data_IF_676807899969
#
_entry.id   IF_676807899969
#
_cell.length_a   1.000
_cell.length_b   1.000
_cell.length_c   1.000
_cell.angle_alpha   90.00
_cell.angle_beta   90.00
_cell.angle_gamma   90.00
#
_symmetry.space_group_name_H-M   'P 1'
#
loop_
_entity.id
_entity.type
_entity.pdbx_description
1 polymer ?
#
# COMPACT_ATOMS: atom_id res chain seq x y z
N UNK A 1 -24.35 -2.76 13.82
CA UNK A 1 -23.83 -3.45 11.93
C UNK A 1 -22.70 -4.69 13.08
N UNK A 2 -22.34 -5.71 12.73
CA UNK A 2 -21.34 -6.55 12.52
C UNK A 2 -20.22 -6.03 11.76
N UNK A 3 -18.88 -6.12 11.54
CA UNK A 3 -17.91 -6.10 10.58
C UNK A 3 -18.48 -7.33 9.62
N UNK A 4 -18.63 -8.43 9.73
CA UNK A 4 -18.80 -9.58 8.67
C UNK A 4 -20.19 -9.41 8.03
N UNK A 5 -20.70 -8.08 7.80
CA UNK A 5 -22.16 -7.72 7.38
C UNK A 5 -21.76 -7.03 6.19
N UNK A 6 -20.14 -6.67 5.96
CA UNK A 6 -19.92 -5.77 5.09
C UNK A 6 -19.12 -6.39 3.72
N UNK A 7 -19.41 -5.43 2.26
CA UNK A 7 -18.43 -5.91 1.46
C UNK A 7 -16.92 -6.45 1.84
N UNK A 8 -16.61 -5.09 2.36
CA UNK A 8 -15.32 -4.77 2.58
C UNK A 8 -14.35 -5.97 3.32
N UNK A 9 -15.71 -6.38 4.11
CA UNK A 9 -14.78 -7.66 5.09
C UNK A 9 -14.33 -8.75 4.25
N UNK A 10 -15.95 -9.05 3.33
CA UNK A 10 -15.37 -10.31 2.11
C UNK A 10 -14.34 -9.89 1.62
N UNK A 11 -14.08 -9.07 0.88
CA UNK A 11 -13.06 -8.46 0.30
C UNK A 11 -11.44 -8.60 0.51
N UNK A 12 -11.39 -8.03 2.02
CA UNK A 12 -10.50 -8.80 3.08
C UNK A 12 -10.28 -9.92 3.22
N UNK A 13 -11.21 -10.64 3.38
CA UNK A 13 -11.45 -12.19 3.67
C UNK A 13 -10.15 -13.25 2.01
N UNK A 14 -10.51 -12.39 1.45
CA UNK A 14 -10.35 -13.28 -0.46
C UNK A 14 -8.65 -13.00 -0.60
N UNK A 15 -7.95 -11.85 0.35
CA UNK A 15 -6.49 -12.10 -0.14
C UNK A 15 -5.94 -13.25 -0.16
N UNK A 16 -5.90 -14.29 0.99
CA UNK A 16 -5.14 -15.66 0.00
C UNK A 16 -5.00 -16.12 -0.85
N UNK A 17 -6.84 -16.22 -1.29
CA UNK A 17 -6.87 -16.59 -2.59
C UNK A 17 -6.39 -15.96 -4.19
N UNK A 18 -6.21 -14.65 -3.80
CA UNK A 18 -5.51 -13.64 -4.49
C UNK A 18 -4.17 -13.66 -4.64
N UNK A 19 -3.48 -13.89 -3.57
CA UNK A 19 -2.11 -14.27 -3.33
C UNK A 19 -1.80 -15.81 -4.27
N UNK A 20 -2.61 -17.04 -3.78
CA UNK A 20 -2.81 -18.03 -4.55
C UNK A 20 -2.94 -18.18 -6.31
N UNK A 21 -3.22 -16.79 -6.78
CA UNK A 21 -3.75 -16.96 -8.04
C UNK A 21 -2.51 -15.85 -8.67
N UNK A 22 -1.67 -14.96 -7.93
CA UNK A 22 -0.94 -14.18 -8.41
C UNK A 22 0.51 -14.71 -8.18
N UNK A 23 0.58 -15.48 -7.56
CA UNK A 23 1.93 -16.74 -7.52
C UNK A 23 2.00 -17.78 -8.79
N UNK A 24 0.61 -18.24 -8.74
CA UNK A 24 0.50 -18.96 -9.69
C UNK A 24 1.10 -18.96 -10.81
N UNK A 25 0.51 -16.97 -11.24
CA UNK A 25 0.74 -16.51 -12.64
C UNK A 25 2.56 -15.96 -12.88
N UNK A 26 2.89 -16.66 -12.71
CA UNK A 26 4.82 -16.38 -12.52
C UNK A 26 4.68 -16.16 -13.93
N UNK A 27 4.21 -16.06 -15.10
CA UNK A 27 5.01 -16.40 -16.34
C UNK A 27 4.72 -14.84 -17.00
N UNK A 28 3.60 -13.52 -16.17
CA UNK A 28 3.64 -12.49 -16.46
C UNK A 28 4.46 -11.63 -16.13
N UNK A 29 5.15 -12.38 -14.82
CA UNK A 29 6.36 -11.07 -14.15
C UNK A 29 7.85 -11.61 -14.80
N UNK A 30 7.88 -12.98 -14.74
CA UNK A 30 8.99 -13.09 -15.79
C UNK A 30 8.65 -12.47 -17.61
N UNK A 31 7.83 -12.45 -17.83
CA UNK A 31 7.93 -11.99 -19.30
C UNK A 31 8.45 -10.35 -18.85
N UNK A 32 7.62 -10.09 -18.45
CA UNK A 32 7.99 -8.41 -18.05
C UNK A 32 9.54 -7.83 -17.54
N UNK A 33 10.00 -8.80 -16.85
CA UNK A 33 11.46 -8.98 -16.45
C UNK A 33 12.20 -9.10 -17.63
N UNK A 34 12.02 -10.34 -18.14
CA UNK A 34 12.64 -10.17 -19.79
C UNK A 34 12.99 -8.60 -20.53
N UNK A 35 11.49 -8.58 -20.87
CA UNK A 35 11.36 -6.70 -21.05
C UNK A 35 12.37 -5.92 -20.65
N UNK A 36 11.82 -5.72 -19.33
CA UNK A 36 13.06 -4.70 -18.73
C UNK A 36 14.58 -4.94 -18.86
N UNK A 37 15.01 -6.32 -18.85
CA UNK A 37 16.30 -6.57 -19.30
C UNK A 37 17.17 -6.38 -20.16
N UNK A 38 15.54 -6.58 -21.67
CA UNK A 38 16.34 -6.42 -22.87
C UNK A 38 16.46 -4.61 -22.71
N UNK A 39 15.87 -4.26 -21.81
CA UNK A 39 16.21 -2.51 -22.44
C UNK A 39 17.45 -1.98 -21.69
N UNK A 40 18.26 -1.10 -21.84
CA UNK A 40 18.86 -0.27 -20.87
C UNK A 40 18.36 0.65 -19.94
N UNK A 41 17.66 0.44 -19.04
CA UNK A 41 17.14 1.38 -17.85
C UNK A 41 17.87 2.02 -16.89
N UNK A 42 17.65 3.18 -16.87
CA UNK A 42 18.31 3.78 -15.69
C UNK A 42 17.61 4.50 -14.68
N UNK A 43 16.77 4.51 -14.90
CA UNK A 43 15.72 5.23 -13.52
C UNK A 43 14.45 4.75 -13.96
N UNK A 44 13.50 4.65 -12.85
CA UNK A 44 12.03 4.74 -13.05
C UNK A 44 10.97 5.14 -12.35
N UNK A 45 9.86 5.63 -13.14
CA UNK A 45 8.72 6.36 -12.93
C UNK A 45 8.22 5.40 -12.06
N UNK A 46 7.08 5.50 -10.87
CA UNK A 46 6.26 4.86 -10.65
C UNK A 46 5.00 5.74 -10.95
N UNK A 47 3.85 5.59 -11.55
CA UNK A 47 2.50 6.49 -11.87
C UNK A 47 1.26 5.47 -11.61
N UNK A 48 0.84 6.52 -10.07
CA UNK A 48 -0.03 6.02 -9.51
C UNK A 48 -1.14 6.54 -9.13
N UNK A 49 -2.63 6.90 -8.43
CA UNK A 49 -3.16 7.42 -7.84
C UNK A 49 -3.77 6.98 -6.12
N UNK A 50 -4.24 7.68 -5.38
CA UNK A 50 -4.91 7.39 -4.27
C UNK A 50 -4.39 5.80 -3.56
N UNK A 51 -4.95 4.93 -2.72
CA UNK A 51 -4.44 3.89 -2.74
C UNK A 51 -3.35 2.71 -3.77
N UNK A 52 -2.87 2.55 -4.98
CA UNK A 52 -2.52 2.24 -5.88
C UNK A 52 -1.13 3.25 -5.73
N UNK A 53 -0.99 4.68 -4.95
CA UNK A 53 0.27 5.15 -5.29
C UNK A 53 0.91 5.16 -3.59
N UNK A 54 0.31 4.52 -2.93
CA UNK A 54 0.47 3.98 -1.21
C UNK A 54 1.16 2.85 -1.72
N UNK A 55 0.99 1.86 -2.55
CA UNK A 55 1.43 0.51 -3.07
C UNK A 55 2.87 1.26 -3.77
N UNK A 56 2.67 2.10 -4.36
CA UNK A 56 3.61 2.79 -5.86
C UNK A 56 4.92 3.46 -4.39
N UNK A 57 4.02 3.13 -2.89
CA UNK A 57 5.71 4.17 -2.29
C UNK A 57 6.67 2.17 -1.72
N UNK A 58 5.75 1.46 -1.81
CA UNK A 58 5.94 0.17 -1.70
C UNK A 58 7.24 -0.19 -2.51
N UNK A 59 6.43 -0.11 -3.82
CA UNK A 59 7.32 -0.84 -4.90
C UNK A 59 8.91 0.08 -4.78
N UNK A 60 8.79 1.42 -4.60
CA UNK A 60 9.83 2.33 -5.30
C UNK A 60 10.69 1.56 -4.06
N UNK A 61 10.39 1.72 -2.84
CA UNK A 61 11.62 1.25 -1.96
C UNK A 61 12.34 -0.27 -2.16
N UNK A 62 11.34 -1.64 -2.92
CA UNK A 62 11.58 -2.57 -3.42
C UNK A 62 12.64 -2.19 -4.50
N UNK A 63 12.42 -1.31 -5.50
CA UNK A 63 13.28 -1.61 -6.34
C UNK A 63 14.96 -0.54 -5.59
N UNK A 64 14.98 0.13 -4.90
CA UNK A 64 15.95 1.27 -5.07
C UNK A 64 16.90 0.37 -4.08
N UNK A 65 16.32 -0.34 -3.02
CA UNK A 65 16.86 -1.15 -2.29
C UNK A 65 17.54 -2.48 -3.13
N UNK A 66 16.69 -2.99 -4.10
CA UNK A 66 17.05 -4.68 -4.00
C UNK A 66 17.84 -4.38 -5.21
N UNK A 67 17.39 -2.98 -6.76
CA UNK A 67 18.19 -3.09 -7.87
C UNK A 67 19.33 -1.99 -7.92
N UNK A 68 19.27 -0.90 -6.57
CA UNK A 68 19.73 0.39 -6.51
C UNK A 68 19.46 1.38 -7.85
N UNK A 69 18.28 1.36 -8.40
CA UNK A 69 17.70 2.38 -9.15
C UNK A 69 17.29 3.39 -8.56
N UNK A 70 17.15 4.36 -9.22
CA UNK A 70 16.22 5.81 -8.36
C UNK A 70 15.18 5.49 -9.06
N UNK A 71 14.36 5.92 -8.31
CA UNK A 71 12.60 6.17 -8.48
C UNK A 71 12.04 7.12 -7.83
N UNK A 72 11.41 7.39 -9.04
CA UNK A 72 10.41 8.69 -8.95
C UNK A 72 9.23 8.27 -9.13
N UNK A 73 8.04 9.62 -8.50
CA UNK A 73 6.97 9.16 -8.18
C UNK A 73 6.53 10.30 -9.49
N UNK A 74 4.95 9.92 -10.35
CA UNK A 74 4.77 10.58 -11.68
C UNK A 74 3.93 11.87 -10.70
N UNK A 75 4.36 12.84 -11.73
CA UNK A 75 3.55 14.16 -11.51
C UNK A 75 2.20 14.42 -12.73
N UNK A 76 1.48 13.22 -12.83
CA UNK A 76 0.34 13.51 -14.36
C UNK A 76 -0.25 14.94 -14.41
N UNK A 77 -0.41 16.00 -13.69
CA UNK A 77 -0.91 17.05 -14.13
C UNK A 77 0.54 17.47 -14.82
N UNK A 78 1.58 17.42 -14.77
CA UNK A 78 2.98 17.72 -15.43
C UNK A 78 2.35 17.82 -17.06
N UNK A 79 2.11 16.21 -17.35
CA UNK A 79 1.47 16.06 -18.46
C UNK A 79 0.14 16.72 -19.08
N UNK A 80 -1.09 16.22 -18.10
CA UNK A 80 -2.77 16.06 -18.22
C UNK A 80 -2.98 17.85 -18.40
N UNK A 81 -2.16 19.03 -17.41
CA UNK A 81 -2.60 19.88 -17.11
C UNK A 81 -1.72 21.32 -17.88
N UNK A 82 -0.49 20.75 -17.84
CA UNK A 82 0.50 21.92 -18.07
C UNK A 82 0.93 21.02 -19.82
N UNK A 83 0.75 20.13 -20.26
CA UNK A 83 1.52 19.48 -21.63
C UNK A 83 2.64 19.00 -21.91
N UNK A 84 3.09 18.54 -20.50
CA UNK A 84 4.78 18.79 -20.56
C UNK A 84 5.27 17.73 -21.72
N UNK A 85 6.03 17.70 -22.46
CA UNK A 85 6.54 16.82 -23.19
C UNK A 85 8.07 16.40 -22.54
N UNK A 86 7.72 15.59 -22.16
CA UNK A 86 9.24 14.94 -21.28
C UNK A 86 9.97 13.72 -21.63
N UNK A 87 11.03 13.68 -22.17
CA UNK A 87 11.79 12.63 -22.91
C UNK A 87 12.19 11.39 -21.43
N UNK A 88 11.52 10.45 -21.53
CA UNK A 88 11.48 9.03 -20.83
C UNK A 88 12.51 7.82 -21.84
N UNK A 89 13.32 8.89 -22.31
CA UNK A 89 14.36 7.54 -22.94
C UNK A 89 15.35 6.64 -21.97
N UNK A 90 15.32 5.64 -22.09
CA UNK A 90 15.78 4.51 -20.96
C UNK A 90 15.46 4.75 -19.43
N UNK A 91 13.77 5.18 -19.76
CA UNK A 91 13.30 4.88 -18.32
C UNK A 91 12.00 3.97 -18.47
N UNK A 92 11.99 3.19 -17.16
CA UNK A 92 10.71 2.37 -17.31
C UNK A 92 10.02 3.20 -16.02
N UNK A 93 8.37 3.20 -16.99
CA UNK A 93 6.99 3.12 -16.16
C UNK A 93 6.34 2.23 -15.83
N UNK A 94 5.78 2.45 -14.48
CA UNK A 94 5.02 1.25 -14.16
C UNK A 94 4.05 2.38 -13.35
N UNK A 95 2.86 1.68 -13.98
CA UNK A 95 1.63 2.17 -13.85
C UNK A 95 0.39 1.38 -13.22
N UNK A 96 0.43 1.58 -12.01
CA UNK A 96 -0.20 1.15 -10.79
C UNK A 96 -1.98 1.64 -11.12
N UNK A 97 -2.72 0.81 -11.05
CA UNK A 97 -4.16 1.48 -11.12
C UNK A 97 -5.16 0.24 -10.76
N UNK A 98 -6.42 -0.11 -9.67
CA UNK A 98 -7.36 -0.98 -9.41
C UNK A 98 -7.99 -1.37 -10.87
N UNK A 99 -8.39 0.37 -11.22
CA UNK A 99 -8.92 0.05 -12.07
C UNK A 99 -9.08 0.20 -13.73
N UNK A 100 -7.71 0.83 -13.82
CA UNK A 100 -7.29 1.30 -14.84
C UNK A 100 -7.51 2.19 -15.85
N UNK A 101 -8.78 3.40 -15.35
CA UNK A 101 -9.78 4.05 -15.98
C UNK A 101 -9.77 5.45 -15.11
N UNK A 102 -8.45 6.04 -14.46
CA UNK A 102 -8.36 7.27 -14.18
C UNK A 102 -7.70 8.19 -15.41
N UNK A 103 -8.53 9.20 -16.10
CA UNK A 103 -8.12 9.58 -17.04
C UNK A 103 -6.68 10.58 -17.10
N UNK A 104 -6.32 11.10 -15.69
CA UNK A 104 -4.93 11.45 -15.79
C UNK A 104 -3.83 10.69 -15.95
N UNK A 105 -3.98 9.58 -15.49
CA UNK A 105 -3.12 8.23 -15.77
C UNK A 105 -3.13 8.01 -16.74
N UNK A 106 -4.05 7.94 -17.66
CA UNK A 106 -4.12 7.37 -19.19
C UNK A 106 -3.17 8.18 -19.80
N UNK A 107 -3.40 9.63 -19.71
CA UNK A 107 -3.15 10.44 -20.84
C UNK A 107 -1.45 10.48 -20.06
N UNK A 108 -0.84 10.64 -18.79
CA UNK A 108 0.27 10.38 -18.51
C UNK A 108 1.05 9.20 -19.53
N UNK A 109 0.42 8.09 -19.02
CA UNK A 109 1.24 7.00 -19.60
C UNK A 109 0.89 6.89 -21.34
N UNK A 110 0.39 7.36 -21.98
CA UNK A 110 0.38 8.09 -23.25
C UNK A 110 1.79 8.52 -23.46
N UNK A 111 1.46 9.64 -22.67
CA UNK A 111 2.68 10.33 -23.25
C UNK A 111 3.99 9.51 -22.59
N UNK A 112 4.32 9.04 -21.71
CA UNK A 112 5.02 8.80 -21.64
C UNK A 112 5.56 7.29 -22.65
N UNK A 113 4.83 6.94 -22.86
CA UNK A 113 5.00 5.67 -24.46
C UNK A 113 5.27 6.52 -25.48
N UNK A 114 4.88 7.71 -25.80
CA UNK A 114 5.82 8.77 -26.90
C UNK A 114 6.58 8.82 -26.54
N UNK A 115 7.20 9.38 -25.70
CA UNK A 115 8.37 9.76 -24.92
C UNK A 115 9.29 8.85 -24.79
N UNK A 116 8.71 7.55 -25.48
CA UNK A 116 10.29 6.35 -25.27
C UNK A 116 10.02 5.74 -24.13
N UNK A 117 9.23 5.95 -23.24
CA UNK A 117 9.40 5.14 -21.93
C UNK A 117 9.13 3.08 -22.66
N UNK A 118 9.81 2.62 -21.21
CA UNK A 118 9.34 1.29 -21.43
C UNK A 118 8.32 1.26 -20.51
N UNK A 119 6.69 1.09 -20.93
CA UNK A 119 5.20 0.79 -20.19
C UNK A 119 5.17 0.04 -19.68
N UNK A 120 4.93 -0.47 -18.24
CA UNK A 120 4.37 -1.90 -17.51
C UNK A 120 3.04 -0.77 -16.69
N UNK A 121 1.71 -1.82 -17.20
CA UNK A 121 0.83 -1.25 -16.54
C UNK A 121 0.38 -2.63 -15.96
N UNK A 122 0.10 -2.16 -14.24
CA UNK A 122 -0.44 -3.38 -13.47
C UNK A 122 -2.13 -3.06 -12.82
N UNK A 123 -3.10 -3.63 -13.67
CA UNK A 123 -4.13 -3.36 -13.41
C UNK A 123 -4.94 -4.67 -13.06
N UNK A 124 -6.06 -4.48 -12.00
CA UNK A 124 -7.56 -5.30 -11.92
C UNK A 124 -7.94 -5.66 -12.86
N UNK A 125 -8.20 -4.78 -14.28
CA UNK A 125 -9.29 -5.21 -15.44
C UNK A 125 -8.28 -4.86 -16.33
N UNK A 126 -7.98 -6.37 -17.41
CA UNK A 126 -7.25 -6.46 -18.33
C UNK A 126 -7.64 -5.85 -19.90
N UNK A 127 -8.99 -5.24 -19.92
CA UNK A 127 -9.50 -4.22 -20.82
C UNK A 127 -9.66 -2.99 -20.75
N UNK A 128 -8.94 -2.40 -19.61
CA UNK A 128 -9.00 -1.37 -18.83
C UNK A 128 -8.05 -0.59 -20.42
N UNK A 129 -8.97 0.34 -20.00
CA UNK A 129 -7.48 1.96 -20.86
C UNK A 129 -6.23 1.34 -20.70
N UNK A 130 -5.86 2.06 -19.65
CA UNK A 130 -4.67 1.17 -18.87
C UNK A 130 -3.78 0.45 -19.36
N UNK A 131 -4.43 -0.66 -19.44
CA UNK A 131 -3.52 -1.58 -19.84
C UNK A 131 -3.54 -2.07 -21.14
N UNK A 132 -4.53 -1.05 -22.13
CA UNK A 132 -4.11 -1.25 -23.47
C UNK A 132 -2.97 -0.44 -23.98
N UNK A 133 -3.12 0.99 -23.14
CA UNK A 133 -1.65 1.64 -23.39
C UNK A 133 -0.44 0.69 -23.09
N UNK A 134 0.05 0.11 -22.30
CA UNK A 134 0.72 -0.53 -21.82
C UNK A 134 1.29 -1.22 -22.80
N UNK A 135 3.22 -1.35 -22.72
CA UNK A 135 3.50 -2.20 -23.76
C UNK A 135 3.93 -3.41 -23.13
N UNK A 136 3.17 -4.11 -21.57
CA UNK A 136 2.99 -5.03 -21.27
C UNK A 136 1.94 -4.75 -19.90
N UNK A 137 1.18 -5.61 -19.46
CA UNK A 137 0.09 -5.24 -18.60
C UNK A 137 0.17 -6.59 -17.71
N UNK A 138 0.73 -6.47 -16.43
CA UNK A 138 0.19 -7.50 -15.69
C UNK A 138 -1.41 -7.25 -14.57
N UNK A 139 -1.89 -8.90 -14.81
CA UNK A 139 -3.49 -8.86 -14.22
C UNK A 139 -3.07 -8.91 -13.17
N UNK A 140 -3.82 -8.30 -11.95
CA UNK A 140 -3.79 -8.04 -10.44
C UNK A 140 -3.97 -8.77 -9.68
N UNK A 141 -4.94 -9.97 -10.94
CA UNK A 141 -6.22 -11.37 -10.70
C UNK A 141 -6.69 -10.71 -8.66
N UNK A 142 -7.43 -9.39 -8.65
CA UNK A 142 -8.08 -9.35 -7.40
C UNK A 142 -9.48 -10.33 -7.24
N UNK A 143 -10.14 -10.14 -8.23
CA UNK A 143 -10.90 -10.62 -8.51
C UNK A 143 -12.06 -9.25 -8.45
N UNK A 144 -13.67 -9.76 -8.47
CA UNK A 144 -14.42 -8.20 -8.05
C UNK A 144 -14.01 -7.62 -7.22
N UNK A 145 -13.88 -6.19 -6.94
CA UNK A 145 -14.30 -5.65 -5.91
C UNK A 145 -14.65 -4.42 -5.77
N UNK A 146 -15.83 -4.39 -5.02
CA UNK A 146 -17.34 -3.41 -4.87
C UNK A 146 -17.30 -2.61 -4.24
N UNK A 147 -16.60 -2.81 -2.69
CA UNK A 147 -16.77 -1.70 -1.77
C UNK A 147 -15.89 -0.35 -2.05
N UNK A 148 -15.82 0.56 -1.85
CA UNK A 148 -15.58 1.77 -2.33
C UNK A 148 -14.12 2.01 -1.82
N UNK A 149 -13.64 2.04 -0.45
CA UNK A 149 -12.53 2.04 -0.03
C UNK A 149 -11.68 0.40 -0.70
N UNK A 150 -10.63 0.43 -1.70
CA UNK A 150 -9.64 -0.37 -1.44
C UNK A 150 -9.15 -1.36 -0.63
N UNK A 151 -9.08 -2.53 -0.95
CA UNK A 151 -8.55 -3.93 0.15
C UNK A 151 -7.99 -4.81 -0.54
N UNK A 152 -8.60 -6.21 -0.94
CA UNK A 152 -7.49 -6.91 -1.48
C UNK A 152 -7.19 -6.85 -2.88
N UNK A 153 -6.84 -5.79 -3.62
CA UNK A 153 -6.57 -4.97 -4.95
C UNK A 153 -5.63 -4.07 -4.34
N UNK A 154 -5.73 -3.69 -3.04
CA UNK A 154 -4.13 -2.97 -2.71
C UNK A 154 -2.91 -4.28 -2.17
N UNK A 155 -3.17 -5.53 -1.67
CA UNK A 155 -2.64 -6.47 -1.05
C UNK A 155 -2.14 -7.28 -2.18
N UNK A 156 -2.96 -7.12 -3.58
CA UNK A 156 -2.53 -7.56 -4.57
C UNK A 156 -1.28 -6.73 -5.57
N UNK A 157 -1.32 -5.71 -5.61
CA UNK A 157 -0.24 -4.69 -5.80
C UNK A 157 0.64 -4.74 -5.22
N UNK A 158 0.66 -4.84 -3.64
CA UNK A 158 2.17 -5.28 -2.67
C UNK A 158 2.45 -6.47 -3.38
N UNK A 159 1.80 -7.67 -2.87
CA UNK A 159 2.72 -8.83 -4.06
C UNK A 159 2.97 -8.73 -5.11
N UNK A 160 2.25 -8.36 -6.35
CA UNK A 160 2.74 -8.05 -7.56
C UNK A 160 4.06 -7.29 -7.77
N UNK A 161 3.84 -6.38 -6.70
CA UNK A 161 5.05 -5.51 -6.75
C UNK A 161 6.68 -6.27 -6.58
N UNK A 162 5.98 -7.22 -5.72
CA UNK A 162 7.70 -8.38 -5.15
C UNK A 162 7.76 -9.34 -6.33
N UNK A 163 6.77 -9.41 -6.56
CA UNK A 163 6.91 -11.03 -7.77
C UNK A 163 7.62 -10.18 -8.73
N UNK A 164 7.18 -8.97 -9.29
CA UNK A 164 7.73 -8.43 -10.61
C UNK A 164 9.51 -7.85 -10.27
N UNK A 165 9.98 -7.54 -8.90
CA UNK A 165 11.41 -7.44 -8.40
C UNK A 165 12.07 -8.67 -8.21
N UNK A 166 11.42 -9.59 -8.04
CA UNK A 166 12.28 -11.20 -7.57
C UNK A 166 11.93 -11.34 -9.26
N UNK A 167 11.26 -11.85 -9.83
CA UNK A 167 11.55 -11.75 -11.45
C UNK A 167 12.79 -11.15 -12.56
N UNK A 168 12.72 -10.14 -11.76
CA UNK A 168 13.67 -8.96 -12.31
C UNK A 168 15.12 -9.20 -12.10
N UNK A 169 15.39 -9.38 -10.65
CA UNK A 169 16.53 -9.92 -10.00
C UNK A 169 17.28 -11.52 -10.31
N UNK A 170 16.23 -11.98 -10.92
CA UNK A 170 16.12 -13.54 -11.13
C UNK A 170 16.22 -14.65 -9.94
N UNK A 171 15.10 -14.42 -8.81
CA UNK A 171 14.94 -14.65 -7.42
C UNK A 171 13.51 -15.06 -7.66
N UNK A 172 13.19 -15.88 -8.87
CA UNK A 172 11.79 -16.06 -8.88
C UNK A 172 11.71 -17.68 -8.27
N UNK A 173 12.44 -18.49 -8.19
CA UNK A 173 12.59 -19.59 -7.92
C UNK A 173 12.76 -19.97 -6.26
N UNK A 174 12.72 -19.30 -5.26
CA UNK A 174 12.46 -18.82 -3.66
C UNK A 174 11.24 -19.08 -3.68
N UNK A 175 10.05 -19.51 -4.31
CA UNK A 175 8.69 -20.12 -3.47
C UNK A 175 8.25 -19.15 -3.07
N UNK A 176 6.83 -18.56 -3.49
CA UNK A 176 6.02 -17.18 -2.65
C UNK A 176 4.56 -18.07 -2.16
N UNK A 177 4.70 -19.49 -1.85
CA UNK A 177 3.86 -19.99 -1.56
C UNK A 177 3.63 -19.85 0.18
N UNK A 178 4.30 -19.62 0.74
CA UNK A 178 3.90 -18.97 2.35
C UNK A 178 3.40 -18.10 2.74
N UNK A 179 3.40 -17.16 1.34
CA UNK A 179 2.92 -15.82 2.02
C UNK A 179 1.49 -16.17 1.61
N UNK A 180 0.90 -17.16 0.83
CA UNK A 180 -0.60 -17.63 1.24
C UNK A 180 -1.18 -18.22 2.38
N UNK A 181 -0.27 -19.05 3.32
CA UNK A 181 -0.68 -19.52 4.48
C UNK A 181 -0.27 -18.51 5.69
N UNK A 182 0.64 -17.85 5.18
CA UNK A 182 0.61 -16.75 6.48
C UNK A 182 -0.24 -15.67 6.09
N UNK A 183 -0.74 -15.47 5.38
CA UNK A 183 -2.31 -14.75 5.03
C UNK A 183 -3.40 -14.97 5.73
N UNK A 184 -3.69 -16.35 5.59
CA UNK A 184 -4.78 -17.26 5.97
C UNK A 184 -5.08 -17.09 7.35
N UNK A 185 -3.55 -17.75 7.48
CA UNK A 185 -3.43 -17.30 9.09
C UNK A 185 -3.79 -16.04 10.23
N UNK A 186 -3.52 -14.61 8.86
CA UNK A 186 -3.35 -13.47 9.33
C UNK A 186 -5.38 -13.02 9.52
N UNK A 187 -5.64 -13.98 8.65
CA UNK A 187 -7.39 -13.49 8.03
C UNK A 187 -7.53 -14.39 9.13
N UNK A 188 -7.61 -15.93 9.69
CA UNK A 188 -8.16 -16.28 10.81
C UNK A 188 -7.86 -15.62 12.77
N UNK A 189 -7.34 -14.90 12.09
CA UNK A 189 -6.78 -14.06 13.86
C UNK A 189 -7.41 -12.67 13.87
N UNK A 190 -8.22 -11.66 12.86
CA UNK A 190 -9.12 -10.53 12.78
C UNK A 190 -9.64 -9.95 13.74
N UNK A 191 -10.34 -11.20 14.74
CA UNK A 191 -10.87 -10.92 15.95
C UNK A 191 -10.56 -10.50 16.87
N UNK A 192 -8.69 -10.63 16.71
CA UNK A 192 -8.54 -9.49 18.27
C UNK A 192 -8.41 -7.86 17.57
N UNK A 193 -8.28 -7.94 16.16
CA UNK A 193 -8.32 -6.38 15.79
C UNK A 193 -9.77 -6.18 16.02
N UNK A 194 -10.96 -6.14 15.96
CA UNK A 194 -12.02 -5.78 16.91
C UNK A 194 -11.82 -4.93 18.29
N UNK A 195 -11.22 -5.74 19.40
CA UNK A 195 -10.89 -4.96 20.39
C UNK A 195 -9.92 -3.75 20.46
N UNK A 196 -9.09 -3.66 19.08
CA UNK A 196 -8.32 -2.47 18.96
C UNK A 196 -8.74 -1.24 18.14
N UNK A 197 -9.81 -1.63 17.32
CA UNK A 197 -10.63 -0.80 16.22
C UNK A 197 -11.58 0.05 17.45
N UNK A 198 -12.13 -0.89 18.25
CA UNK A 198 -13.28 -0.85 19.37
C UNK A 198 -11.90 0.62 20.52
N UNK A 199 -11.24 1.19 20.83
CA UNK A 199 -10.21 1.80 21.81
C UNK A 199 -9.85 2.72 20.81
N UNK A 200 -9.72 2.95 19.44
CA UNK A 200 -9.43 3.93 18.87
C UNK A 200 -10.86 5.37 18.83
N UNK A 201 -10.24 6.15 19.79
CA UNK A 201 -11.31 7.54 19.61
C UNK A 201 -11.28 8.61 18.23
N UNK A 202 -12.49 8.44 17.99
CA UNK A 202 -12.21 9.54 16.66
C UNK A 202 -12.50 10.76 16.94
N UNK A 203 -12.96 11.55 18.42
CA UNK A 203 -12.77 12.67 18.73
C UNK A 203 -10.98 13.33 19.33
N UNK A 204 -9.90 12.37 19.10
CA UNK A 204 -8.69 12.75 19.46
C UNK A 204 -8.09 12.47 17.99
N UNK A 205 -6.77 13.29 17.87
CA UNK A 205 -5.70 13.45 17.15
C UNK A 205 -5.17 12.34 16.86
N UNK A 206 -5.35 11.28 15.57
CA UNK A 206 -4.78 10.29 15.29
C UNK A 206 -3.50 10.56 14.08
N UNK A 207 -2.25 9.52 14.38
CA UNK A 207 -1.12 9.45 13.49
C UNK A 207 -0.83 8.22 13.66
N UNK A 208 -0.29 7.93 12.49
CA UNK A 208 0.04 6.93 11.69
C UNK A 208 1.51 7.09 11.11
N UNK A 209 1.89 6.53 12.36
CA UNK A 209 3.77 6.07 11.50
C UNK A 209 4.10 4.96 11.20
N UNK A 210 5.18 4.76 9.93
CA UNK A 210 6.01 3.73 9.59
C UNK A 210 7.17 3.97 8.70
N UNK A 211 7.85 3.14 9.13
CA UNK A 211 9.52 3.57 8.30
C UNK A 211 9.56 2.57 6.94
N UNK A 212 10.48 2.42 6.56
CA UNK A 212 11.04 1.22 5.51
C UNK A 212 9.67 1.23 4.53
N UNK A 213 9.69 -0.06 4.05
CA UNK A 213 8.69 -0.79 3.29
C UNK A 213 7.19 -0.46 4.18
N UNK A 214 7.13 -0.34 5.75
CA UNK A 214 5.68 -0.06 6.00
C UNK A 214 5.16 1.17 6.12
N UNK A 215 5.94 1.96 5.35
CA UNK A 215 5.41 3.42 5.25
C UNK A 215 4.38 3.21 4.35
N UNK A 216 4.16 2.97 3.23
CA UNK A 216 2.86 2.02 2.26
C UNK A 216 1.88 1.76 3.35
N UNK A 217 2.06 0.90 3.86
CA UNK A 217 1.10 0.81 5.01
C UNK A 217 0.30 2.14 5.76
N UNK A 218 1.24 2.91 6.31
CA UNK A 218 1.18 4.06 7.08
C UNK A 218 -0.18 4.82 6.70
N UNK A 219 0.46 5.23 5.27
CA UNK A 219 -0.32 6.05 4.19
C UNK A 219 -1.60 5.37 3.60
N UNK A 220 -1.50 4.02 3.59
CA UNK A 220 -2.87 3.33 3.20
C UNK A 220 -4.18 3.66 4.39
N UNK A 221 -3.51 3.01 5.53
CA UNK A 221 -4.41 2.97 7.14
C UNK A 221 -5.08 4.25 7.19
N UNK A 222 -4.50 5.79 6.90
CA UNK A 222 -4.56 6.75 7.14
C UNK A 222 -5.58 7.40 5.84
N UNK A 223 -5.42 6.64 4.87
CA UNK A 223 -6.60 7.20 3.77
C UNK A 223 -7.95 6.45 3.94
N UNK A 224 -7.55 5.10 4.43
CA UNK A 224 -8.37 4.13 5.05
C UNK A 224 -9.64 5.14 5.82
N UNK A 225 -9.25 5.45 6.91
CA UNK A 225 -9.88 5.77 7.73
C UNK A 225 -10.17 6.91 7.71
N UNK A 226 -9.63 7.67 6.95
CA UNK A 226 -10.54 8.83 5.85
C UNK A 226 -11.66 8.72 5.34
N UNK A 227 -11.07 8.00 4.08
CA UNK A 227 -12.13 7.53 3.02
C UNK A 227 -13.45 6.71 4.01
N UNK A 228 -13.33 5.55 5.28
CA UNK A 228 -14.15 5.26 5.85
C UNK A 228 -15.29 5.66 6.91
N UNK A 229 -14.20 6.71 7.63
CA UNK A 229 -14.65 7.32 9.01
C UNK A 229 -14.79 9.14 9.04
N UNK A 230 -14.55 9.36 7.44
CA UNK A 230 -14.47 10.58 7.65
C UNK A 230 -13.55 11.47 8.86
N UNK A 231 -12.63 11.29 9.60
CA UNK A 231 -11.71 11.81 10.18
C UNK A 231 -10.36 11.86 9.57
N UNK A 232 -9.62 13.30 9.97
CA UNK A 232 -8.59 13.51 9.23
C UNK A 232 -7.11 12.55 10.09
N UNK A 233 -6.29 12.16 9.19
CA UNK A 233 -5.52 11.22 9.82
C UNK A 233 -4.15 11.25 9.13
N UNK A 234 -3.02 11.76 9.91
CA UNK A 234 -1.96 11.59 8.55
C UNK A 234 -0.99 10.39 8.81
N UNK A 235 -0.66 9.97 7.48
CA UNK A 235 -0.14 8.76 7.51
C UNK A 235 1.63 9.37 7.13
N UNK A 236 2.27 9.06 8.08
CA UNK A 236 3.81 9.60 7.31
C UNK A 236 5.57 8.57 7.79
N UNK A 237 6.20 8.49 7.25
CA UNK A 237 7.46 8.45 7.48
C UNK A 237 7.72 8.94 9.05
N UNK A 238 8.10 8.05 10.09
CA UNK A 238 8.84 8.66 10.85
C UNK A 238 9.56 9.61 11.34
N UNK A 239 10.82 9.54 9.89
CA UNK A 239 11.55 10.39 10.10
C UNK A 239 11.08 12.00 9.58
N UNK A 240 10.09 11.86 8.64
CA UNK A 240 9.04 13.11 8.25
C UNK A 240 8.83 13.89 9.22
N UNK A 241 7.95 12.93 10.06
CA UNK A 241 7.08 13.38 11.41
C UNK A 241 7.80 13.59 12.29
N UNK A 242 9.33 13.76 12.32
CA UNK A 242 10.17 14.55 13.24
C UNK A 242 10.03 16.24 12.57
N UNK A 243 10.54 16.37 11.48
CA UNK A 243 10.59 17.34 10.79
C UNK A 243 9.44 18.63 10.58
N UNK A 244 8.85 18.51 11.63
CA UNK A 244 7.56 19.63 11.98
C UNK A 244 6.48 19.06 12.73
N UNK A 245 5.58 18.16 11.73
CA UNK A 245 4.67 17.56 12.18
C UNK A 245 3.77 17.06 13.68
N UNK A 246 5.72 16.32 14.43
CA UNK A 246 5.34 16.26 15.40
C UNK A 246 5.43 17.41 16.64
N UNK A 247 5.30 18.38 16.11
CA UNK A 247 4.71 19.69 17.21
C UNK A 247 3.31 19.83 17.54
N UNK A 248 2.66 19.02 17.04
CA UNK A 248 0.88 19.09 16.90
C UNK A 248 0.87 17.95 17.96
N UNK A 249 1.94 17.09 18.30
CA UNK A 249 1.34 15.87 19.18
C UNK A 249 1.58 16.16 20.79
N UNK A 250 0.54 15.77 21.80
CA UNK A 250 0.65 15.83 23.34
C UNK A 250 -0.38 14.87 23.48
N UNK A 251 -0.26 14.70 25.12
CA UNK A 251 -0.97 13.60 25.69
C UNK A 251 -2.59 12.95 24.81
N UNK A 252 -3.59 14.06 24.39
CA UNK A 252 -4.94 14.00 23.38
C UNK A 252 -4.42 12.65 22.61
N UNK A 253 -3.29 12.51 21.89
CA UNK A 253 -2.93 12.00 20.84
C UNK A 253 -3.04 10.71 20.73
N UNK A 254 -3.58 10.07 19.77
CA UNK A 254 -3.16 8.55 19.62
C UNK A 254 -2.19 8.33 17.92
N UNK A 255 -1.24 7.60 18.51
CA UNK A 255 -0.24 7.36 17.30
C UNK A 255 0.08 6.00 17.45
N UNK A 256 -0.63 5.00 15.98
CA UNK A 256 -1.03 3.97 15.70
C UNK A 256 0.89 3.89 14.57
N UNK A 257 1.60 2.74 15.33
CA UNK A 257 3.18 2.29 14.63
C UNK A 257 3.00 1.52 14.09
N UNK A 258 3.60 1.30 12.88
CA UNK A 258 3.84 0.18 12.02
C UNK A 258 5.36 -0.53 12.20
N UNK A 259 5.03 -1.60 13.15
CA UNK A 259 6.64 -1.91 13.16
C UNK A 259 6.65 -3.36 12.46
N UNK A 260 7.85 -3.40 11.02
CA UNK A 260 7.96 -4.26 10.77
C UNK A 260 9.08 -4.89 11.23
N UNK A 261 9.73 -6.46 11.47
CA UNK A 261 11.00 -6.82 11.69
C UNK A 261 11.59 -6.26 10.61
N UNK A 262 13.27 -5.68 10.95
CA UNK A 262 14.42 -5.88 9.89
C UNK A 262 15.40 -4.64 10.77
N UNK A 263 15.38 -3.83 9.14
CA UNK A 263 16.65 -2.73 9.21
C UNK A 263 15.92 -1.29 9.67
N UNK A 264 14.48 -1.00 9.34
CA UNK A 264 14.12 -0.15 10.49
C UNK A 264 14.05 0.21 11.51
N UNK A 265 14.19 -0.94 12.55
CA UNK A 265 13.76 -1.04 13.95
C UNK A 265 14.74 0.11 14.66
N UNK A 266 16.07 0.07 14.21
CA UNK A 266 16.71 1.19 15.20
C UNK A 266 16.54 2.59 14.95
N UNK A 267 15.74 3.07 13.67
CA UNK A 267 15.79 4.29 13.27
C UNK A 267 14.09 4.60 13.53
N UNK A 268 13.20 3.61 13.85
CA UNK A 268 12.04 3.68 14.76
C UNK A 268 12.01 3.86 16.00
N UNK A 269 13.40 3.21 16.66
CA UNK A 269 13.46 3.40 18.04
C UNK A 269 13.97 4.60 18.20
N UNK A 270 14.96 5.01 17.75
CA UNK A 270 14.73 6.45 17.86
C UNK A 270 14.10 7.68 17.74
N UNK A 271 13.43 7.33 16.90
CA UNK A 271 12.26 8.23 16.74
C UNK A 271 11.08 8.41 18.05
N UNK A 272 11.01 7.15 18.56
CA UNK A 272 10.00 6.98 19.36
C UNK A 272 10.65 7.67 21.23
N UNK A 273 11.98 7.75 21.16
CA UNK A 273 12.12 8.42 22.45
C UNK A 273 11.55 10.08 21.96
N UNK A 274 11.38 10.40 21.07
CA UNK A 274 10.73 11.92 20.67
C UNK A 274 9.16 12.27 20.70
N UNK A 275 8.54 11.06 20.64
CA UNK A 275 7.44 10.61 20.21
C UNK A 275 6.71 10.76 21.85
N UNK A 276 7.28 10.08 22.82
CA UNK A 276 6.87 9.59 23.41
C UNK A 276 7.13 11.09 24.60
N UNK A 277 7.95 11.66 24.36
CA UNK A 277 7.87 13.30 25.15
C UNK A 277 6.89 13.65 25.48
N UNK A 278 5.81 13.58 24.69
CA UNK A 278 4.59 14.20 24.40
C UNK A 278 3.14 13.56 25.26
N UNK A 279 3.78 12.35 25.60
CA UNK A 279 3.27 11.31 26.39
C UNK A 279 1.49 10.63 25.76
N UNK A 280 1.70 10.33 24.33
CA UNK A 280 0.68 10.41 23.54
C UNK A 280 0.07 8.55 24.22
N UNK A 281 -0.95 8.21 23.66
CA UNK A 281 -1.11 7.02 23.74
C UNK A 281 -1.10 6.60 22.09
N UNK A 282 0.16 5.04 22.77
CA UNK A 282 0.64 4.40 21.53
C UNK A 282 0.42 3.09 21.27
N UNK A 283 -0.08 2.53 20.15
CA UNK A 283 -0.98 1.36 19.66
C UNK A 283 0.39 1.39 18.30
N UNK A 284 0.83 0.11 19.03
CA UNK A 284 1.99 -0.65 17.87
C UNK A 284 1.04 -2.12 17.02
N UNK A 285 1.58 -1.93 15.73
CA UNK A 285 0.72 -2.76 14.56
C UNK A 285 2.52 -3.53 14.08
N UNK A 286 2.37 -4.92 14.58
CA UNK A 286 3.16 -5.14 14.33
C UNK A 286 4.52 -6.20 15.31
N UNK A 287 5.75 -5.96 15.09
CA UNK A 287 6.17 -6.61 16.28
C UNK A 287 6.45 -5.39 17.47
N UNK A 288 6.76 -5.94 18.57
CA UNK A 288 6.53 -5.44 19.73
C UNK A 288 7.82 -5.33 20.63
N UNK A 289 9.43 -5.60 19.69
CA UNK A 289 10.28 -5.73 20.50
C UNK A 289 10.66 -4.04 20.98
N UNK A 290 10.09 -3.27 20.74
CA UNK A 290 10.18 -1.53 20.79
C UNK A 290 9.12 -1.10 21.94
N UNK A 291 7.77 -1.64 22.12
CA UNK A 291 6.83 -1.28 22.91
C UNK A 291 6.80 -1.24 24.54
N UNK A 292 6.46 -0.56 25.43
CA UNK A 292 6.63 -0.40 26.44
C UNK A 292 5.33 -1.30 27.38
N UNK A 293 5.44 -1.49 28.60
CA UNK A 293 4.61 -1.99 29.28
C UNK A 293 2.94 -1.68 29.20
N UNK A 294 3.39 -0.01 29.13
CA UNK A 294 1.84 0.74 28.77
C UNK A 294 1.46 0.91 27.72
N UNK A 295 1.98 0.16 26.32
CA UNK A 295 1.39 0.63 25.19
C UNK A 295 1.06 -0.59 24.92
N UNK A 296 0.29 -0.47 23.65
CA UNK A 296 -0.80 -1.46 23.38
C UNK A 296 0.06 -2.07 21.54
N UNK A 297 -0.30 -3.29 21.95
CA UNK A 297 0.32 -4.16 20.63
C UNK A 297 -0.79 -4.86 20.07
N UNK A 298 -1.13 -4.51 18.83
CA UNK A 298 -1.87 -5.65 17.98
C UNK A 298 -0.61 -6.51 17.12
N UNK A 299 -0.60 -7.64 17.45
CA UNK A 299 0.32 -8.27 17.02
C UNK A 299 0.32 -8.48 14.96
N UNK A 300 1.17 -7.94 14.26
CA UNK A 300 1.28 -8.21 12.79
C UNK A 300 1.98 -9.66 12.44
N UNK A 301 2.34 -9.64 11.09
CA UNK A 301 2.84 -11.18 10.43
C UNK A 301 4.39 -10.64 11.68
N UNK A 302 4.60 -12.14 12.58
CA UNK A 302 6.12 -11.87 13.33
C UNK A 302 7.34 -12.41 12.38
N UNK A 303 7.04 -13.60 11.53
CA UNK A 303 7.82 -14.29 11.04
C UNK A 303 8.48 -14.05 9.53
N UNK A 304 7.79 -13.28 8.80
CA UNK A 304 7.90 -12.75 7.80
C UNK A 304 9.10 -11.71 7.30
N UNK A 305 9.89 -11.62 6.27
CA UNK A 305 10.56 -10.80 6.07
C UNK A 305 9.78 -9.26 6.01
N UNK A 306 11.19 -8.02 5.83
CA UNK A 306 10.48 -6.90 6.29
C UNK A 306 9.56 -6.61 5.35
N UNK A 307 9.93 -6.71 4.06
CA UNK A 307 9.04 -6.53 2.52
C UNK A 307 7.92 -7.69 2.82
N UNK A 308 7.84 -8.75 3.13
CA UNK A 308 6.83 -9.72 3.13
C UNK A 308 5.55 -9.39 4.00
N UNK A 309 5.95 -8.64 5.59
CA UNK A 309 5.29 -8.49 6.41
C UNK A 309 4.41 -7.17 6.02
N UNK A 310 5.16 -6.20 5.40
CA UNK A 310 4.01 -5.04 4.30
C UNK A 310 3.23 -5.63 4.04
N UNK A 311 3.10 -6.75 3.08
CA UNK A 311 2.43 -7.50 2.39
C UNK A 311 1.33 -8.01 3.04
N UNK A 312 1.37 -8.82 4.01
CA UNK A 312 0.87 -9.48 5.30
C UNK A 312 0.03 -8.53 6.08
N UNK A 313 0.15 -7.80 6.59
CA UNK A 313 -0.21 -6.64 7.39
C UNK A 313 -0.99 -5.58 6.70
N UNK A 314 -1.30 -5.74 5.33
CA UNK A 314 -2.19 -5.21 4.93
C UNK A 314 -3.57 -5.41 4.91
N UNK A 315 -3.85 -6.45 5.35
CA UNK A 315 -4.93 -7.31 5.67
C UNK A 315 -5.50 -6.64 7.13
N UNK A 316 -4.36 -6.54 8.13
CA UNK A 316 -4.84 -6.04 9.79
C UNK A 316 -5.41 -4.86 9.41
N UNK A 317 -4.76 -3.91 9.20
CA UNK A 317 -4.79 -2.76 8.43
C UNK A 317 -6.11 -1.94 7.96
N UNK A 318 -6.59 -2.53 7.13
CA UNK A 318 -7.60 -2.39 6.02
C UNK A 318 -8.86 -3.51 7.53
N UNK A 319 -8.68 -4.27 8.13
CA UNK A 319 -9.67 -4.41 9.10
C UNK A 319 -9.89 -3.53 9.91
N UNK A 320 -8.75 -3.27 10.71
CA UNK A 320 -8.90 -2.22 11.53
C UNK A 320 -9.84 -0.86 11.21
N UNK A 321 -9.72 -0.79 10.12
CA UNK A 321 -10.26 0.47 9.21
C UNK A 321 -11.84 0.06 9.11
N UNK A 322 -12.06 -1.00 9.40
CA UNK A 322 -13.24 -1.59 8.72
C UNK A 322 -13.84 -1.35 10.47
N UNK A 323 -13.40 -1.83 11.40
CA UNK A 323 -13.82 -1.95 12.64
C UNK A 323 -14.24 -0.47 13.15
N UNK A 324 -13.17 -0.20 13.05
CA UNK A 324 -13.19 1.68 13.42
C UNK A 324 -14.51 2.34 12.67
N UNK A 325 -14.54 1.94 11.49
CA UNK A 325 -16.16 2.64 10.74
C UNK A 325 -17.20 2.64 10.95
N UNK A 326 -17.14 0.50 11.50
CA UNK A 326 -18.52 0.38 12.19
C UNK A 326 -19.11 0.58 14.02
N UNK A 327 -17.99 0.89 14.12
CA UNK A 327 -18.09 1.12 15.64
C UNK A 327 -18.15 2.95 16.34
N UNK A 328 -17.63 3.75 14.88
CA UNK A 328 -18.50 4.81 15.11
C UNK A 328 -19.90 4.95 14.08
N UNK A 329 -20.28 4.27 13.53
CA UNK A 329 -21.78 3.88 13.09
C UNK A 329 -21.71 4.53 11.57
N UNK A 330 -20.57 4.25 10.80
CA UNK A 330 -20.44 4.56 8.89
C UNK A 330 -20.35 3.05 8.51
N UNK A 331 -20.87 3.41 7.11
CA UNK A 331 -21.12 2.40 5.97
C UNK A 331 -19.88 2.65 5.19
N UNK A 332 -18.74 1.43 5.56
CA UNK A 332 -17.33 1.55 4.78
C UNK A 332 -17.45 0.67 3.67
N UNK A 333 -18.52 0.30 2.70
CA UNK A 333 -18.71 -0.18 1.44
C UNK A 333 -19.24 1.06 0.55
N UNK A 334 -19.33 2.29 1.03
CA UNK A 334 -20.18 3.48 0.27
C UNK A 334 -20.44 4.17 1.26
N UNK A 335 -18.98 5.10 1.48
CA UNK A 335 -18.56 6.40 2.03
C UNK A 335 -19.24 7.57 1.07
N UNK A 336 -20.17 8.13 2.03
CA UNK A 336 -20.45 9.21 1.35
C UNK A 336 -19.61 10.38 0.51
N UNK A 337 -19.85 10.98 -0.74
CA UNK A 337 -18.88 11.81 -1.48
C UNK A 337 -17.68 11.01 -2.41
N UNK A 338 -17.77 9.53 -1.89
CA UNK A 338 -16.61 8.55 -2.83
C UNK A 338 -17.44 8.33 -3.77
N UNK A 339 -16.62 7.62 -5.16
CA UNK A 339 -17.20 6.85 -5.85
C UNK A 339 -15.71 5.83 -6.05
N UNK A 340 -16.05 4.41 -6.54
CA UNK A 340 -15.04 3.68 -6.71
C UNK A 340 -14.30 3.66 -8.05
N UNK A 341 -14.75 4.81 -9.19
CA UNK A 341 -13.39 5.34 -10.03
C UNK A 341 -13.55 6.86 -9.53
N UNK A 342 -12.70 7.51 -9.35
CA UNK A 342 -12.38 8.76 -9.16
C UNK A 342 -12.04 9.26 -10.88
N UNK A 343 -12.75 10.50 -10.79
CA UNK A 343 -12.49 10.96 -12.91
C UNK A 343 -11.69 12.66 -12.30
N UNK A 344 -10.13 12.47 -12.45
CA UNK A 344 -9.29 13.52 -12.15
C UNK A 344 -9.02 13.73 -13.67
N UNK A 345 -8.63 15.19 -13.70
CA UNK A 345 -8.44 15.58 -15.21
C UNK A 345 -6.76 16.16 -15.01
#
# INVERSE_FOLDING_TARGET
MKTKDFKMYEEISETPDVFSRLINSEAQFQKAAEKIKARNITNVIILARGTSDNAGHYLKFLIEVKLGLPVGLASPSSVSIYGAKVDFKDTLVIALSQSGRSPDLITFASAAKEGKALLITMTNNSDSPLANVGDLHIDLSAGLEVAVAATKSYSAELLASLLLVDSWIGNMSAGRSHLVDSSRECIANLGEVDSFAKSLDANREIVVIGRGYAYANAKELALKIQETSYIPVQGMSSADYQHGPIATLNSDSQVIVLSPSGMPKKALEDSMVRIRQSEPEIIWLGINELALNKERVLKGSNQAKEEESTIIDAALIQYLTLGFAVKNGFNPDSPAGLSKVTKTL
#
